data_IF_260609691683
#
_entry.id   IF_260609691683
#
_cell.length_a   1.000
_cell.length_b   1.000
_cell.length_c   1.000
_cell.angle_alpha   90.00
_cell.angle_beta   90.00
_cell.angle_gamma   90.00
#
_symmetry.space_group_name_H-M   'P 1'
#
loop_
_entity.id
_entity.type
_entity.pdbx_description
1 polymer ?
#
# COMPACT_ATOMS: atom_id res chain seq x y z
N UNK A 1 -0.72 0.86 5.44
CA UNK A 1 -0.09 2.33 6.00
C UNK A 1 1.36 2.38 5.85
N UNK A 2 1.45 3.66 5.43
CA UNK A 2 3.12 4.04 4.90
C UNK A 2 3.59 5.04 5.38
N UNK A 3 4.65 5.02 6.13
CA UNK A 3 5.24 5.97 6.59
C UNK A 3 6.81 6.26 5.79
N UNK A 4 6.72 6.90 4.64
CA UNK A 4 8.02 6.76 3.91
C UNK A 4 8.95 8.16 4.22
N UNK A 5 9.95 7.53 4.47
CA UNK A 5 10.95 8.84 4.45
C UNK A 5 11.75 8.77 3.21
N UNK A 6 11.95 9.63 2.73
CA UNK A 6 13.01 9.82 1.22
C UNK A 6 14.34 10.68 2.01
N UNK A 7 15.25 10.29 2.03
CA UNK A 7 16.85 10.66 2.20
C UNK A 7 17.61 11.58 1.18
N UNK A 8 17.84 12.68 1.28
CA UNK A 8 18.69 13.33 0.31
C UNK A 8 19.89 14.01 0.76
N UNK A 9 20.57 14.51 -0.06
CA UNK A 9 22.30 15.29 0.61
C UNK A 9 21.29 16.69 1.01
N UNK A 10 21.67 17.39 1.48
CA UNK A 10 21.72 19.23 1.80
C UNK A 10 21.77 19.62 0.97
N UNK A 11 20.80 20.61 0.62
CA UNK A 11 21.08 21.61 -0.38
C UNK A 11 21.11 21.51 -1.99
N UNK A 12 20.48 19.61 -2.15
CA UNK A 12 20.55 19.14 -3.64
C UNK A 12 19.44 19.73 -4.48
N UNK A 13 18.18 19.63 -3.60
CA UNK A 13 17.05 20.08 -3.68
C UNK A 13 16.24 21.42 -3.07
N UNK A 14 15.57 22.18 -4.13
CA UNK A 14 14.75 22.90 -3.96
C UNK A 14 14.12 22.39 -3.01
N UNK A 15 12.88 24.06 -2.40
CA UNK A 15 11.70 22.99 -1.32
C UNK A 15 10.48 23.06 -2.30
N UNK A 16 10.66 23.37 -3.60
CA UNK A 16 9.45 23.35 -4.88
C UNK A 16 9.78 21.79 -5.17
N UNK A 17 11.36 21.38 -5.63
CA UNK A 17 11.68 19.88 -6.00
C UNK A 17 11.45 18.91 -4.77
N UNK A 18 11.44 19.60 -3.71
CA UNK A 18 10.95 18.02 -2.32
C UNK A 18 9.59 18.20 -1.73
N UNK A 19 8.58 19.12 -2.47
CA UNK A 19 7.22 19.02 -2.15
C UNK A 19 6.94 18.40 -3.68
N UNK A 20 7.72 18.07 -4.80
CA UNK A 20 7.19 17.52 -5.75
C UNK A 20 7.67 16.29 -5.76
N UNK A 21 8.85 15.84 -5.32
CA UNK A 21 8.98 14.47 -4.97
C UNK A 21 8.33 13.83 -3.90
N UNK A 22 7.94 14.53 -2.39
CA UNK A 22 6.75 14.04 -2.00
C UNK A 22 5.49 13.68 -2.68
N UNK A 23 5.33 14.74 -3.43
CA UNK A 23 4.04 14.25 -4.12
C UNK A 23 4.03 12.77 -5.03
N UNK A 24 5.13 12.30 -5.47
CA UNK A 24 5.01 11.47 -5.83
C UNK A 24 5.19 9.96 -5.60
N UNK A 25 5.14 10.01 -4.60
CA UNK A 25 5.46 9.06 -3.04
C UNK A 25 4.02 8.75 -2.49
N UNK A 26 2.81 9.81 -2.77
CA UNK A 26 1.59 9.20 -1.91
C UNK A 26 1.13 8.12 -2.36
N UNK A 27 0.34 7.52 -1.43
CA UNK A 27 -0.51 6.04 -1.30
C UNK A 27 -1.73 6.46 -2.84
N UNK A 28 -2.29 7.29 -3.21
CA UNK A 28 -2.61 7.16 -4.54
C UNK A 28 -2.09 6.91 -5.59
N UNK A 29 -0.71 7.10 -5.52
CA UNK A 29 0.25 6.63 -6.98
C UNK A 29 0.94 5.35 -6.54
N UNK A 30 1.59 5.12 -5.44
CA UNK A 30 1.82 4.25 -5.36
C UNK A 30 0.85 2.48 -4.85
N UNK A 31 -0.07 2.62 -4.75
CA UNK A 31 -0.75 2.25 -4.73
C UNK A 31 -2.10 1.75 -5.96
N UNK A 32 -2.19 2.97 -6.97
CA UNK A 32 -2.89 2.84 -7.79
C UNK A 32 -1.77 1.62 -8.66
N UNK A 33 -1.95 0.37 -8.93
CA UNK A 33 -1.71 -0.31 -10.03
C UNK A 33 -2.13 -0.30 -10.83
N UNK A 34 -1.18 -0.91 -12.06
CA UNK A 34 -1.63 -0.97 -13.66
C UNK A 34 -2.46 -1.60 -14.20
N UNK A 35 -3.31 -2.78 -13.46
CA UNK A 35 -4.42 -3.44 -13.65
C UNK A 35 -5.27 -3.96 -12.72
N UNK A 36 -4.73 -3.55 -11.24
CA UNK A 36 -5.74 -3.49 -10.47
C UNK A 36 -6.65 -2.00 -9.92
N UNK A 37 -7.51 -1.88 -9.81
CA UNK A 37 -8.84 -0.55 -9.55
C UNK A 37 -8.94 -0.94 -7.81
N UNK A 38 -8.09 -0.26 -7.23
CA UNK A 38 -8.40 -0.10 -5.58
C UNK A 38 -10.04 0.38 -5.81
N UNK A 39 -10.92 -0.08 -4.77
CA UNK A 39 -11.81 0.59 -4.44
C UNK A 39 -11.46 1.93 -4.14
N UNK A 40 -12.20 3.00 -4.39
CA UNK A 40 -12.07 4.96 -4.11
C UNK A 40 -12.03 4.92 -2.79
N UNK A 41 -13.10 4.65 -1.88
CA UNK A 41 -13.00 4.90 -0.78
C UNK A 41 -12.04 4.16 0.32
N UNK A 42 -11.43 2.49 -0.44
CA UNK A 42 -10.88 1.75 0.43
C UNK A 42 -9.07 2.61 -0.14
N UNK A 43 -8.67 3.00 -1.29
CA UNK A 43 -7.79 4.16 -1.62
C UNK A 43 -7.76 5.14 -0.87
N UNK A 44 -8.92 6.31 -0.99
CA UNK A 44 -9.28 7.17 0.43
C UNK A 44 -8.44 6.93 1.89
N UNK A 45 -9.18 6.03 2.25
CA UNK A 45 -7.99 5.31 3.59
C UNK A 45 -6.80 5.12 3.39
N UNK A 46 -6.39 4.31 2.70
CA UNK A 46 -5.06 4.14 2.42
C UNK A 46 -4.06 5.13 2.55
N UNK A 47 -4.48 6.59 1.73
CA UNK A 47 -4.28 7.67 1.60
C UNK A 47 -3.87 8.38 2.45
N UNK A 48 -4.78 8.43 3.39
CA UNK A 48 -5.51 9.28 4.97
C UNK A 48 -4.23 8.54 5.49
N UNK A 49 -3.85 7.58 5.98
CA UNK A 49 -2.87 7.15 6.87
C UNK A 49 -1.76 7.09 6.15
N UNK A 50 -1.35 7.40 5.37
CA UNK A 50 0.00 7.26 4.67
C UNK A 50 0.53 8.89 4.43
N UNK A 51 1.98 8.88 5.11
CA UNK A 51 2.70 10.31 5.38
C UNK A 51 4.30 10.09 4.63
N UNK A 52 4.07 11.49 3.85
CA UNK A 52 5.84 10.81 3.10
C UNK A 52 6.25 12.65 3.80
N UNK A 53 7.88 12.06 3.84
CA UNK A 53 8.84 13.04 4.75
C UNK A 53 10.18 12.78 3.65
N UNK A 54 10.14 14.56 3.32
CA UNK A 54 11.75 14.31 2.80
C UNK A 54 13.14 15.08 3.65
N UNK A 55 13.53 14.37 3.73
CA UNK A 55 14.85 14.45 4.61
C UNK A 55 16.10 14.68 4.35
N UNK A 56 16.78 15.94 4.58
CA UNK A 56 18.07 16.56 3.88
C UNK A 56 19.24 16.63 5.16
N UNK A 57 19.56 15.55 4.60
CA UNK A 57 21.12 14.61 5.35
C UNK A 57 22.35 15.29 4.79
N UNK A 58 22.61 16.58 6.35
CA UNK A 58 24.07 17.17 6.10
C UNK A 58 25.28 16.40 5.64
N UNK A 59 25.35 15.13 5.92
CA UNK A 59 26.38 14.08 6.08
C UNK A 59 26.15 13.02 4.86
N UNK A 60 26.11 13.44 4.07
CA UNK A 60 26.00 12.30 3.05
C UNK A 60 27.75 11.34 2.73
N UNK A 61 27.88 10.54 2.96
CA UNK A 61 29.16 9.78 2.37
C UNK A 61 28.49 8.62 1.48
N UNK A 62 29.17 8.80 0.51
CA UNK A 62 28.75 7.90 -0.63
C UNK A 62 29.70 7.19 -1.51
N UNK A 63 30.03 6.45 -2.65
CA UNK A 63 31.55 6.50 -3.70
C UNK A 63 32.01 7.66 -4.21
N UNK A 64 31.34 7.72 -5.30
CA UNK A 64 31.02 8.42 -6.27
C UNK A 64 29.83 9.23 -5.49
N UNK A 65 30.04 10.82 -5.61
CA UNK A 65 28.56 11.59 -4.73
C UNK A 65 27.98 11.44 -6.26
N UNK A 66 26.59 10.66 -6.06
CA UNK A 66 25.85 11.21 -7.16
C UNK A 66 24.39 11.36 -6.32
N UNK A 67 24.20 12.98 -7.12
CA UNK A 67 23.35 14.05 -6.17
C UNK A 67 21.75 13.15 -6.56
N UNK A 68 21.81 12.72 -7.39
CA UNK A 68 20.95 12.12 -7.48
C UNK A 68 20.15 11.00 -7.14
N UNK A 69 20.74 10.19 -6.42
CA UNK A 69 20.58 8.66 -5.85
C UNK A 69 20.69 8.99 -4.15
N UNK A 70 19.04 8.72 -3.91
CA UNK A 70 18.39 8.65 -2.21
C UNK A 70 18.61 7.25 -1.32
N UNK A 71 18.28 7.50 -0.80
CA UNK A 71 17.41 6.20 0.63
C UNK A 71 16.63 6.37 0.50
N UNK A 72 14.87 5.54 0.39
CA UNK A 72 13.83 5.74 0.96
C UNK A 72 13.67 4.33 1.64
N UNK A 73 13.13 4.94 2.89
CA UNK A 73 13.08 4.04 3.64
C UNK A 73 11.05 4.10 3.84
N UNK A 74 10.78 3.02 3.49
CA UNK A 74 9.50 2.81 4.04
C UNK A 74 8.73 1.89 5.36
N UNK A 75 8.12 2.40 6.08
CA UNK A 75 7.83 1.57 7.36
C UNK A 75 6.49 1.42 6.78
N UNK A 76 5.89 0.45 6.63
CA UNK A 76 5.01 -0.31 6.39
C UNK A 76 4.17 -0.77 7.47
N UNK A 77 2.95 -0.58 7.82
CA UNK A 77 2.08 -1.30 9.12
C UNK A 77 2.00 -2.61 9.04
N UNK A 78 0.75 -3.58 8.70
CA UNK A 78 0.47 -4.55 8.71
C UNK A 78 0.84 -4.59 6.87
N UNK A 79 1.38 -6.05 6.81
CA UNK A 79 1.52 -6.93 5.35
C UNK A 79 2.71 -6.09 4.73
N UNK A 80 3.98 -5.74 5.82
CA UNK A 80 5.37 -5.44 5.05
C UNK A 80 5.37 -6.60 4.28
N UNK A 81 5.67 -8.18 4.73
CA UNK A 81 6.17 -8.77 3.45
C UNK A 81 5.46 -8.98 2.21
N UNK A 82 3.92 -8.77 1.87
CA UNK A 82 3.19 -8.66 0.77
C UNK A 82 3.02 -7.40 0.15
N UNK A 83 3.19 -6.50 0.63
CA UNK A 83 3.41 -5.10 0.20
C UNK A 83 4.67 -5.18 -0.40
N UNK A 84 6.20 -5.87 0.12
CA UNK A 84 7.61 -5.13 -0.20
C UNK A 84 7.58 -5.02 -1.92
N UNK A 85 7.71 -6.08 -2.60
CA UNK A 85 7.83 -6.40 -4.12
C UNK A 85 7.07 -4.99 -4.67
N UNK A 86 6.14 -5.03 -4.54
CA UNK A 86 5.09 -3.83 -4.95
C UNK A 86 5.82 -2.55 -4.82
N UNK A 87 6.11 -2.31 -3.86
CA UNK A 87 6.35 -0.92 -3.21
C UNK A 87 7.81 -0.37 -3.87
N UNK A 88 8.89 -1.39 -3.63
CA UNK A 88 10.18 -1.61 -4.28
C UNK A 88 9.59 -0.95 -5.81
N UNK A 89 8.66 -1.86 -6.20
CA UNK A 89 8.79 -1.74 -7.90
C UNK A 89 8.50 -0.02 -8.25
N UNK A 90 7.58 -0.11 -7.50
CA UNK A 90 6.29 1.22 -7.66
C UNK A 90 7.60 2.84 -7.21
N UNK A 91 8.06 2.93 -6.22
CA UNK A 91 9.01 3.76 -5.57
C UNK A 91 10.00 3.79 -6.78
N UNK A 92 10.55 2.75 -7.18
CA UNK A 92 12.00 3.24 -7.97
C UNK A 92 11.60 3.44 -9.25
N UNK A 93 9.90 3.32 -9.86
CA UNK A 93 9.70 3.71 -11.27
C UNK A 93 9.73 5.04 -11.17
N UNK A 94 8.96 5.71 -9.95
CA UNK A 94 8.38 7.25 -10.18
C UNK A 94 9.48 7.81 -9.62
N UNK A 95 10.74 6.98 -8.87
CA UNK A 95 11.89 7.88 -8.73
C UNK A 95 12.64 8.71 -10.12
N UNK A 96 12.73 7.31 -10.73
CA UNK A 96 13.52 7.14 -12.25
C UNK A 96 12.51 7.69 -13.20
N UNK A 97 11.58 8.27 -13.23
CA UNK A 97 10.67 8.58 -14.04
C UNK A 97 11.05 10.47 -13.84
N UNK A 98 11.49 10.67 -12.38
CA UNK A 98 12.13 12.16 -11.99
C UNK A 98 13.35 12.00 -12.00
N UNK A 99 14.31 11.74 -12.84
CA UNK A 99 15.60 11.49 -13.24
C UNK A 99 16.30 10.80 -11.56
N UNK A 100 15.83 10.27 -10.49
CA UNK A 100 16.55 9.94 -9.63
C UNK A 100 16.50 8.62 -9.82
N UNK A 101 17.62 8.23 -9.09
CA UNK A 101 17.86 6.98 -8.55
C UNK A 101 17.69 6.20 -7.26
N UNK A 102 17.18 5.35 -6.04
CA UNK A 102 17.08 5.22 -4.72
C UNK A 102 17.21 3.45 -4.60
N UNK A 103 17.89 3.72 -3.12
CA UNK A 103 17.60 2.36 -2.31
C UNK A 103 16.45 2.60 -1.77
N UNK A 104 15.71 1.31 -1.80
CA UNK A 104 14.51 1.44 -1.34
C UNK A 104 14.43 0.16 -0.33
N UNK A 105 13.90 0.58 0.76
CA UNK A 105 13.57 -0.63 1.88
C UNK A 105 12.33 -0.25 2.66
N UNK A 106 12.10 -1.26 2.74
CA UNK A 106 11.14 -1.64 3.06
C UNK A 106 10.70 -2.21 4.92
N UNK A 107 9.86 -1.86 5.45
CA UNK A 107 10.04 -2.19 7.26
C UNK A 107 9.03 -2.40 7.39
N UNK A 108 8.73 -3.60 7.50
CA UNK A 108 7.59 -4.17 8.28
C UNK A 108 7.33 -4.18 9.83
N UNK A 109 6.26 -3.32 10.05
CA UNK A 109 6.19 -3.42 11.90
C UNK A 109 5.03 -4.80 12.31
N UNK A 110 5.99 -5.21 13.25
CA UNK A 110 5.60 -6.91 13.38
C UNK A 110 4.00 -6.64 13.95
N UNK A 111 3.25 -7.79 14.22
CA UNK A 111 1.90 -7.68 14.88
C UNK A 111 1.94 -7.01 16.55
N UNK A 112 1.00 -5.89 16.64
CA UNK A 112 1.12 -5.51 17.66
C UNK A 112 1.72 -4.46 18.04
N UNK A 113 2.68 -3.95 17.16
CA UNK A 113 3.49 -2.92 17.06
C UNK A 113 2.96 -1.84 16.33
N UNK A 114 1.80 -1.74 16.02
CA UNK A 114 1.69 -0.48 15.15
C UNK A 114 0.09 -0.42 16.01
N UNK A 115 0.50 1.21 15.98
CA UNK A 115 -0.49 1.94 16.69
C UNK A 115 -1.42 2.79 15.74
N UNK A 116 -3.00 3.09 15.39
CA UNK A 116 -3.25 3.72 14.80
C UNK A 116 -4.75 4.31 15.84
N UNK A 117 -5.13 5.67 15.53
CA UNK A 117 -6.64 5.95 16.65
C UNK A 117 -6.57 5.79 17.71
N UNK A 118 -5.23 5.68 18.33
CA UNK A 118 -5.01 5.54 19.68
C UNK A 118 -5.23 4.23 20.54
N UNK A 119 -5.22 3.01 19.77
CA UNK A 119 -5.26 1.76 20.05
C UNK A 119 -4.13 0.92 18.84
N UNK A 120 -3.65 0.10 19.84
CA UNK A 120 -2.70 -1.40 18.46
C UNK A 120 -3.78 -1.63 17.86
N UNK A 121 -3.31 -1.87 16.53
CA UNK A 121 -4.13 -2.36 15.47
C UNK A 121 -3.47 -3.59 15.10
N UNK A 122 -4.12 -4.83 14.74
CA UNK A 122 -3.84 -6.02 14.42
C UNK A 122 -4.41 -6.55 12.90
N UNK A 123 -4.03 -7.08 12.03
CA UNK A 123 -4.36 -7.44 10.53
C UNK A 123 -5.79 -7.29 10.63
N UNK A 124 -7.07 -8.63 11.78
CA UNK A 124 -7.87 -8.49 11.74
C UNK A 124 -8.85 -6.71 11.84
N UNK A 125 -8.30 -6.30 12.29
CA UNK A 125 -8.69 -4.42 12.92
C UNK A 125 -8.45 -3.63 11.37
N UNK A 126 -7.54 -4.35 10.70
CA UNK A 126 -7.31 -3.27 9.81
C UNK A 126 -7.99 -3.74 8.22
N UNK A 127 -8.00 -4.96 8.46
CA UNK A 127 -9.22 -5.36 7.51
C UNK A 127 -10.72 -5.28 7.61
N UNK A 128 -10.74 -5.06 8.98
CA UNK A 128 -12.33 -4.26 9.41
C UNK A 128 -12.57 -2.56 8.89
N UNK A 129 -11.30 -1.84 9.10
CA UNK A 129 -11.38 -0.53 8.70
C UNK A 129 -11.19 -0.36 6.92
N UNK A 130 -10.42 -1.64 6.52
CA UNK A 130 -11.11 -1.09 4.89
C UNK A 130 -12.09 -2.09 4.25
N UNK A 131 -12.34 -2.93 4.87
CA UNK A 131 -14.03 -3.77 4.51
C UNK A 131 -14.74 -2.27 4.46
N UNK A 132 -15.28 -1.72 5.85
CA UNK A 132 -15.87 -0.17 6.03
C UNK A 132 -15.80 1.02 5.17
N UNK A 133 -14.51 0.86 4.60
CA UNK A 133 -14.20 2.20 3.33
C UNK A 133 -14.99 2.38 2.61
N UNK A 134 -14.89 0.43 2.30
CA UNK A 134 -15.60 0.24 0.68
C UNK A 134 -16.88 1.43 0.17
N UNK A 135 -16.70 1.70 -0.83
CA UNK A 135 -17.87 2.76 -1.68
C UNK A 135 -18.64 1.94 -2.61
N UNK A 136 -17.84 0.57 -3.67
CA UNK A 136 -17.95 0.51 -4.35
C UNK A 136 -17.60 0.49 -5.50
N UNK A 137 -17.14 0.20 -6.82
CA UNK A 137 -16.78 0.51 -7.74
C UNK A 137 -17.50 0.98 -9.07
N UNK A 138 -18.22 2.29 -9.12
CA UNK A 138 -19.03 2.51 -10.61
C UNK A 138 -18.86 1.78 -11.67
N UNK A 139 -17.30 1.50 -12.18
CA UNK A 139 -16.80 1.18 -12.95
C UNK A 139 -17.26 -0.10 -13.51
N UNK A 140 -17.80 -0.69 -14.65
CA UNK A 140 -17.92 -2.33 -14.77
C UNK A 140 -16.96 -3.78 -14.53
N UNK A 141 -17.01 -4.30 -13.88
CA UNK A 141 -15.45 -5.39 -13.87
C UNK A 141 -15.17 -5.70 -14.99
N UNK A 142 -13.91 -5.61 -15.71
CA UNK A 142 -13.58 -6.22 -16.64
C UNK A 142 -13.62 -8.02 -16.67
N UNK A 143 -13.87 -7.91 -18.25
CA UNK A 143 -13.91 -9.54 -18.33
C UNK A 143 -12.44 -10.30 -17.79
N UNK A 144 -12.94 -11.53 -17.05
CA UNK A 144 -11.16 -12.18 -16.49
C UNK A 144 -11.05 -11.58 -15.34
N UNK A 145 -11.67 -10.87 -14.62
CA UNK A 145 -11.36 -10.39 -13.32
C UNK A 145 -12.90 -10.44 -12.45
N UNK A 146 -12.30 -10.31 -11.22
CA UNK A 146 -12.89 -10.47 -9.74
C UNK A 146 -12.23 -9.48 -9.12
N UNK A 147 -13.69 -8.63 -8.44
CA UNK A 147 -13.72 -7.88 -7.40
C UNK A 147 -13.59 -8.77 -6.11
N UNK A 148 -12.06 -8.37 -5.23
CA UNK A 148 -12.18 -9.16 -3.74
C UNK A 148 -13.17 -8.65 -2.67
N UNK A 149 -14.30 -9.45 -2.29
CA UNK A 149 -15.44 -8.41 -1.62
C UNK A 149 -15.20 -8.13 -0.10
N UNK A 150 -13.81 -8.12 0.44
CA UNK A 150 -13.21 -7.20 1.59
C UNK A 150 -12.61 -6.10 1.32
N UNK A 151 -11.37 -6.28 0.39
CA UNK A 151 -10.65 -5.08 -0.26
C UNK A 151 -11.21 -4.06 -1.31
N UNK A 152 -12.46 -4.74 -2.10
CA UNK A 152 -12.55 -4.10 -3.05
C UNK A 152 -11.40 -3.95 -4.27
N UNK A 153 -10.48 -5.25 -4.33
CA UNK A 153 -9.08 -4.45 -4.81
C UNK A 153 -9.89 -5.89 -6.66
N UNK A 154 -9.65 -5.57 -7.12
CA UNK A 154 -10.11 -5.58 -9.08
C UNK A 154 -8.58 -6.16 -9.56
N UNK A 155 -8.73 -7.79 -9.59
CA UNK A 155 -7.60 -8.79 -9.80
C UNK A 155 -8.05 -9.83 -10.87
N UNK A 156 -7.28 -10.30 -11.35
CA UNK A 156 -7.32 -11.55 -12.74
C UNK A 156 -7.77 -12.97 -11.84
N UNK A 157 -8.58 -13.40 -12.54
CA UNK A 157 -9.40 -14.94 -12.09
C UNK A 157 -8.25 -15.63 -11.65
N UNK A 158 -7.47 -15.50 -12.31
CA UNK A 158 -6.11 -16.94 -12.54
C UNK A 158 -5.26 -16.72 -10.76
N UNK A 159 -5.14 -15.10 -10.28
CA UNK A 159 -4.54 -14.78 -9.18
C UNK A 159 -5.05 -15.09 -8.56
N UNK A 160 -6.74 -15.04 -8.01
CA UNK A 160 -7.53 -14.57 -7.39
C UNK A 160 -7.40 -16.54 -6.14
N UNK A 161 -7.24 -16.11 -4.76
CA UNK A 161 -7.22 -17.22 -3.79
C UNK A 161 -8.84 -17.21 -3.64
N UNK A 162 -9.61 -18.62 -4.22
CA UNK A 162 -10.49 -19.10 -4.19
C UNK A 162 -11.53 -19.67 -2.98
N UNK A 163 -12.82 -18.85 -2.49
CA UNK A 163 -13.82 -19.81 -1.34
C UNK A 163 -14.67 -20.33 -1.90
N UNK A 164 -15.64 -21.44 -1.82
CA UNK A 164 -16.76 -21.86 -2.25
C UNK A 164 -17.68 -21.46 -1.05
N UNK A 165 -18.80 -21.04 -0.38
CA UNK A 165 -19.54 -21.16 0.63
C UNK A 165 -21.20 -21.43 0.43
N UNK A 166 -22.09 -21.53 0.70
CA UNK A 166 -23.58 -21.22 0.48
C UNK A 166 -23.44 -21.18 -1.29
N UNK A 167 -23.14 -22.05 -1.67
CA UNK A 167 -23.45 -21.99 -3.29
C UNK A 167 -22.54 -20.82 -4.35
N UNK A 168 -22.20 -19.84 -3.30
CA UNK A 168 -21.33 -19.13 -4.03
C UNK A 168 -20.11 -19.42 -4.02
N UNK A 169 -19.20 -18.98 -5.38
CA UNK A 169 -17.50 -18.66 -5.67
C UNK A 169 -17.29 -17.14 -5.10
N UNK A 170 -16.40 -17.04 -4.31
CA UNK A 170 -15.92 -16.15 -4.01
C UNK A 170 -14.30 -15.84 -4.26
N UNK A 171 -13.71 -14.47 -5.03
CA UNK A 171 -12.16 -14.39 -5.14
C UNK A 171 -11.64 -13.08 -4.19
N UNK A 172 -10.56 -13.53 -3.76
CA UNK A 172 -9.72 -12.82 -3.48
C UNK A 172 -8.70 -12.23 -3.40
N UNK A 173 -8.14 -11.13 -3.47
CA UNK A 173 -6.76 -10.71 -3.53
C UNK A 173 -5.66 -11.60 -2.82
N UNK A 174 -5.99 -11.94 -1.77
CA UNK A 174 -4.74 -12.62 -0.65
C UNK A 174 -6.02 -13.78 0.27
N UNK A 175 -4.90 -14.17 0.78
CA UNK A 175 -5.60 -15.59 1.97
C UNK A 175 -5.93 -14.82 3.01
N UNK A 176 -5.30 -13.43 3.24
CA UNK A 176 -5.56 -12.83 4.59
C UNK A 176 -7.71 -11.85 4.06
N UNK A 177 -7.90 -11.38 3.12
CA UNK A 177 -9.16 -11.38 2.69
C UNK A 177 -9.90 -12.34 3.02
N UNK A 178 -9.49 -13.24 2.09
CA UNK A 178 -10.21 -15.08 2.19
C UNK A 178 -10.33 -15.10 3.91
N UNK A 179 -9.68 -15.01 4.48
CA UNK A 179 -9.68 -15.70 5.77
C UNK A 179 -10.57 -14.91 6.93
N UNK A 180 -10.24 -13.49 6.48
CA UNK A 180 -11.42 -12.61 7.39
C UNK A 180 -12.51 -12.59 6.83
N UNK A 181 -12.92 -12.52 5.44
CA UNK A 181 -14.47 -12.83 4.93
C UNK A 181 -15.07 -14.08 5.14
N UNK A 182 -14.49 -15.65 5.04
CA UNK A 182 -14.42 -16.38 5.35
C UNK A 182 -15.30 -16.60 7.83
N UNK A 183 -14.12 -16.07 8.47
CA UNK A 183 -14.33 -15.71 9.63
C UNK A 183 -16.10 -14.53 10.17
N UNK A 184 -16.11 -13.66 8.93
CA UNK A 184 -17.53 -13.20 8.93
C UNK A 184 -18.84 -13.52 8.80
N UNK A 185 -18.25 -14.39 7.59
CA UNK A 185 -19.80 -15.29 7.17
C UNK A 185 -19.93 -16.56 8.48
N UNK A 186 -18.91 -16.88 9.14
CA UNK A 186 -19.17 -17.88 10.61
C UNK A 186 -19.94 -16.85 11.63
N UNK A 187 -19.35 -16.02 12.03
CA UNK A 187 -19.79 -15.16 12.93
C UNK A 187 -21.44 -14.54 12.49
N UNK A 188 -21.47 -14.64 11.43
CA UNK A 188 -23.41 -14.08 10.87
C UNK A 188 -24.10 -15.58 10.81
N UNK A 189 -23.44 -16.73 10.56
CA UNK A 189 -24.50 -17.81 10.58
C UNK A 189 -24.59 -18.11 11.94
N UNK A 190 -23.73 -17.89 13.03
CA UNK A 190 -24.30 -18.15 14.64
C UNK A 190 -24.61 -17.05 15.43
N UNK A 191 -25.42 -15.81 14.74
CA UNK A 191 -26.03 -14.83 15.48
C UNK A 191 -27.77 -14.83 14.79
#
# INVERSE_FOLDING_TARGET
MLFIEVMTPQGTLTEQERQALAGRLTARRLLAGTHDAVDPGVLGLLDSLTSVVVREERIWTAGAVDPSRYVVNVTVGVWGKEMSEHLVTRISAELADAGADAVVNVIGVPEGGYGLRGRVRRSPDMLDLIEQSRTGSAAPVPEGMVVDPVCGATLPVEDAVWLERDGRTYGFCCPHCRGHFAKRLRERADA
#
